data_IF_887440170192
#
_entry.id   IF_887440170192
#
_cell.length_a   1.000
_cell.length_b   1.000
_cell.length_c   1.000
_cell.angle_alpha   90.00
_cell.angle_beta   90.00
_cell.angle_gamma   90.00
#
_symmetry.space_group_name_H-M   'P 1'
#
loop_
_entity.id
_entity.type
_entity.pdbx_description
1 polymer ?
#
# COMPACT_ATOMS: atom_id res chain seq x y z
N UNK A 1 10.14 -31.26 14.29
CA UNK A 1 8.67 -30.99 13.80
C UNK A 1 8.52 -32.21 13.09
N UNK A 2 7.90 -32.97 13.09
CA UNK A 2 6.89 -34.32 12.45
C UNK A 2 6.18 -33.76 11.17
N UNK A 3 7.08 -33.88 10.12
CA UNK A 3 6.74 -33.89 8.58
C UNK A 3 5.42 -33.85 8.42
N UNK A 4 4.76 -35.49 8.95
CA UNK A 4 3.61 -35.69 8.24
C UNK A 4 2.53 -35.29 9.31
N UNK A 5 2.79 -34.25 10.48
CA UNK A 5 1.73 -33.46 11.00
C UNK A 5 1.15 -32.65 10.51
N UNK A 6 1.93 -31.81 9.54
CA UNK A 6 1.17 -30.80 8.72
C UNK A 6 0.91 -31.20 7.23
N UNK A 7 1.55 -32.15 6.41
CA UNK A 7 1.09 -32.79 4.75
C UNK A 7 1.26 -33.77 5.31
N UNK A 8 0.62 -34.14 4.17
CA UNK A 8 0.15 -35.90 3.83
C UNK A 8 1.52 -36.71 3.23
N UNK A 9 2.00 -37.63 3.46
CA UNK A 9 3.00 -38.27 2.59
C UNK A 9 2.63 -38.21 1.19
N UNK A 10 3.60 -38.51 0.46
CA UNK A 10 3.54 -38.37 -1.11
C UNK A 10 3.49 -40.20 -1.20
N UNK A 11 1.77 -40.46 -2.10
CA UNK A 11 1.01 -41.51 -2.05
C UNK A 11 -0.24 -41.99 -1.56
N UNK A 12 -0.06 -41.34 -0.18
CA UNK A 12 -1.67 -41.54 0.50
C UNK A 12 -2.65 -40.29 0.00
N UNK A 13 -3.46 -40.49 -0.44
CA UNK A 13 -4.85 -39.41 -0.97
C UNK A 13 -5.35 -38.49 0.27
N UNK A 14 -5.65 -37.75 -0.54
CA UNK A 14 -6.47 -36.31 0.55
C UNK A 14 -6.81 -36.81 1.38
N UNK A 15 -6.07 -36.45 2.51
CA UNK A 15 -6.79 -36.27 4.35
C UNK A 15 -7.21 -35.02 4.61
N UNK A 16 -7.88 -34.84 5.47
CA UNK A 16 -8.30 -33.70 5.61
C UNK A 16 -7.39 -33.54 6.83
N UNK A 17 -6.65 -31.72 6.60
CA UNK A 17 -5.91 -31.69 7.73
C UNK A 17 -6.96 -31.28 9.14
N UNK A 18 -6.43 -32.34 10.30
CA UNK A 18 -6.74 -32.13 11.37
C UNK A 18 -6.39 -31.00 11.94
N UNK A 19 -6.02 -29.76 11.81
CA UNK A 19 -5.36 -28.79 12.19
C UNK A 19 -5.70 -27.29 11.32
N UNK A 20 -6.85 -26.56 12.24
CA UNK A 20 -7.33 -25.43 11.67
C UNK A 20 -6.12 -24.67 11.04
N UNK A 21 -5.99 -24.01 10.34
CA UNK A 21 -4.79 -23.20 9.43
C UNK A 21 -4.59 -21.65 10.92
N UNK A 22 -5.80 -21.26 10.78
CA UNK A 22 -6.31 -20.29 11.58
C UNK A 22 -5.65 -19.84 13.05
N UNK A 23 -5.05 -21.52 13.78
CA UNK A 23 -5.05 -21.36 15.07
C UNK A 23 -3.21 -22.07 14.81
N UNK A 24 -2.63 -22.21 13.78
CA UNK A 24 -1.47 -23.11 13.72
C UNK A 24 -0.80 -21.37 12.79
N UNK A 25 -1.24 -20.54 12.55
CA UNK A 25 -1.02 -19.22 12.00
C UNK A 25 -0.27 -17.80 12.55
N UNK A 26 -1.38 -18.20 14.12
CA UNK A 26 -0.93 -17.42 15.12
C UNK A 26 0.53 -16.58 15.89
N UNK A 27 0.38 -16.05 16.14
CA UNK A 27 1.98 -15.63 16.99
C UNK A 27 2.32 -16.56 17.91
N UNK A 28 3.46 -16.81 17.95
CA UNK A 28 3.73 -17.89 19.25
C UNK A 28 3.37 -17.28 20.43
N UNK A 29 3.37 -15.72 20.73
CA UNK A 29 2.52 -15.36 22.01
C UNK A 29 1.38 -15.62 22.18
N UNK A 30 0.38 -15.71 20.52
CA UNK A 30 -0.89 -16.25 21.22
C UNK A 30 -1.05 -18.06 20.82
N UNK A 31 -0.13 -18.51 21.62
CA UNK A 31 0.12 -20.30 21.58
C UNK A 31 0.05 -20.49 20.12
N UNK A 32 0.23 -19.95 18.79
CA UNK A 32 0.61 -20.15 17.29
C UNK A 32 1.77 -20.64 17.35
N UNK A 33 2.15 -21.54 16.20
CA UNK A 33 3.54 -21.63 15.22
C UNK A 33 4.56 -20.49 14.77
N UNK A 34 3.84 -19.23 14.73
CA UNK A 34 4.66 -18.15 14.05
C UNK A 34 4.75 -18.00 12.46
N UNK A 35 3.78 -19.44 11.77
CA UNK A 35 4.06 -19.11 10.31
C UNK A 35 2.66 -18.14 9.74
N UNK A 36 2.77 -17.45 8.73
CA UNK A 36 2.35 -16.58 8.49
C UNK A 36 1.02 -17.67 6.83
N UNK A 37 -0.41 -17.57 6.65
CA UNK A 37 -0.88 -17.98 6.13
C UNK A 37 -0.35 -18.33 4.87
N UNK A 38 0.21 -19.88 4.15
CA UNK A 38 0.59 -20.10 3.10
C UNK A 38 -0.23 -19.37 1.98
N UNK A 39 -1.08 -19.48 1.92
CA UNK A 39 -2.33 -18.93 0.48
C UNK A 39 -2.46 -17.32 1.09
N UNK A 40 -1.76 -16.28 2.06
CA UNK A 40 -1.14 -15.22 2.15
C UNK A 40 -0.15 -14.86 1.67
N UNK A 41 1.17 -15.22 1.84
CA UNK A 41 2.49 -15.30 1.37
C UNK A 41 2.06 -15.20 -0.39
N UNK A 42 1.31 -16.42 -0.76
CA UNK A 42 0.86 -16.70 -2.34
C UNK A 42 0.50 -15.58 -2.77
N UNK A 43 -0.56 -15.36 -2.16
CA UNK A 43 -1.22 -13.93 -2.85
C UNK A 43 -0.37 -12.61 -2.87
N UNK A 44 0.32 -12.82 -2.14
CA UNK A 44 1.68 -11.37 -1.85
C UNK A 44 2.49 -10.98 -3.23
N UNK A 45 2.73 -12.68 -2.93
CA UNK A 45 4.02 -13.14 -4.06
C UNK A 45 3.56 -12.65 -5.49
N UNK A 46 2.44 -12.75 -6.12
CA UNK A 46 1.57 -13.07 -7.13
C UNK A 46 1.68 -11.06 -7.46
N UNK A 47 1.11 -10.51 -5.95
CA UNK A 47 0.68 -9.17 -6.30
C UNK A 47 2.27 -8.44 -6.43
N UNK A 48 2.97 -8.67 -5.61
CA UNK A 48 4.96 -8.35 -5.82
C UNK A 48 4.69 -8.22 -7.70
N UNK A 49 4.69 -9.64 -8.31
CA UNK A 49 4.86 -9.67 -9.78
C UNK A 49 4.14 -8.62 -10.56
N UNK A 50 2.69 -8.36 -10.06
CA UNK A 50 2.09 -7.12 -10.64
C UNK A 50 2.54 -5.84 -10.52
N UNK A 51 2.50 -5.46 -9.27
CA UNK A 51 3.35 -4.10 -9.43
C UNK A 51 4.74 -4.12 -9.82
N UNK A 52 5.30 -5.44 -10.34
CA UNK A 52 7.11 -5.15 -10.63
C UNK A 52 6.59 -4.47 -11.90
N UNK A 53 5.39 -4.79 -12.82
CA UNK A 53 5.16 -5.56 -14.14
C UNK A 53 5.02 -3.51 -14.64
N UNK A 54 4.73 -2.54 -14.29
CA UNK A 54 5.03 -1.42 -14.98
C UNK A 54 6.05 -0.47 -14.36
N UNK A 55 7.17 -1.09 -13.31
CA UNK A 55 7.84 -0.70 -12.58
C UNK A 55 9.22 -1.53 -13.42
N UNK A 56 9.33 -2.62 -13.92
CA UNK A 56 10.69 -3.21 -14.83
C UNK A 56 10.45 -3.30 -16.25
N UNK A 57 9.47 -2.42 -16.87
CA UNK A 57 9.48 -2.25 -18.52
C UNK A 57 10.69 -2.68 -18.94
N UNK A 58 11.87 -2.28 -18.57
CA UNK A 58 13.03 -3.10 -19.36
C UNK A 58 13.71 -4.01 -19.02
N UNK A 59 13.52 -4.57 -18.29
CA UNK A 59 13.32 -5.91 -18.15
C UNK A 59 13.23 -7.00 -18.77
N UNK A 60 14.45 -8.25 -18.90
CA UNK A 60 13.56 -9.39 -20.20
C UNK A 60 12.35 -9.54 -19.62
N UNK A 61 11.72 -10.02 -18.35
CA UNK A 61 11.08 -10.85 -17.84
C UNK A 61 9.49 -10.20 -18.71
N UNK A 62 9.81 -8.29 -17.81
CA UNK A 62 8.59 -7.95 -18.52
C UNK A 62 8.47 -7.95 -20.49
N UNK A 63 9.33 -7.74 -20.75
CA UNK A 63 9.34 -7.49 -22.32
C UNK A 63 9.11 -8.89 -23.29
N UNK A 64 9.69 -10.15 -22.64
CA UNK A 64 8.50 -11.55 -22.65
C UNK A 64 7.13 -11.63 -22.64
N UNK A 65 6.59 -11.39 -20.99
CA UNK A 65 5.04 -11.22 -21.20
C UNK A 65 4.60 -10.14 -21.88
N UNK A 66 4.65 -8.95 -21.96
CA UNK A 66 4.52 -7.83 -22.82
C UNK A 66 4.59 -8.44 -24.28
N UNK A 67 5.32 -9.14 -25.19
CA UNK A 67 5.36 -9.76 -26.42
C UNK A 67 4.02 -11.07 -26.17
N UNK A 68 4.00 -11.63 -25.16
CA UNK A 68 2.97 -12.69 -25.16
C UNK A 68 1.66 -12.52 -25.29
N UNK A 69 1.53 -11.37 -23.90
CA UNK A 69 -0.12 -10.99 -23.64
C UNK A 69 -0.43 -9.76 -24.14
N UNK A 70 0.28 -9.27 -24.96
CA UNK A 70 -0.27 -7.36 -24.95
C UNK A 70 0.15 -6.63 -23.82
N UNK A 71 0.34 -5.72 -23.51
CA UNK A 71 0.07 -4.53 -22.63
C UNK A 71 -1.28 -3.95 -22.44
N UNK A 72 -2.23 -3.86 -21.36
CA UNK A 72 -3.35 -3.38 -20.65
C UNK A 72 -3.72 -2.19 -21.36
N UNK A 73 -4.48 -1.22 -21.56
CA UNK A 73 -4.99 -0.50 -21.77
C UNK A 73 -4.83 0.49 -20.58
N UNK A 74 -4.70 -0.20 -19.55
CA UNK A 74 -4.49 0.67 -18.53
C UNK A 74 -2.57 0.84 -17.74
N UNK A 75 -1.76 0.10 -18.74
CA UNK A 75 -0.36 -0.05 -18.63
C UNK A 75 0.01 -0.71 -17.59
N UNK A 76 -0.60 -1.06 -16.44
CA UNK A 76 -0.52 -1.75 -15.55
C UNK A 76 -0.65 -3.44 -14.82
N UNK A 77 -1.03 -3.78 -16.11
CA UNK A 77 -0.73 -5.18 -16.47
C UNK A 77 -0.99 -5.66 -18.10
N UNK A 78 -0.83 -6.78 -18.27
CA UNK A 78 -0.62 -7.34 -19.66
C UNK A 78 -2.26 -7.86 -20.16
N UNK A 79 -2.65 -8.18 -21.20
CA UNK A 79 -3.87 -8.31 -21.87
C UNK A 79 -4.00 -9.83 -21.38
N UNK A 80 -5.13 -10.32 -21.26
CA UNK A 80 -6.05 -11.81 -20.87
C UNK A 80 -6.07 -12.39 -22.01
N UNK A 81 -5.22 -11.93 -23.24
CA UNK A 81 -5.74 -12.78 -24.30
C UNK A 81 -5.98 -14.37 -24.12
N UNK A 82 -7.39 -14.44 -24.30
CA UNK A 82 -7.73 -15.72 -24.15
C UNK A 82 -8.13 -16.19 -25.41
N UNK A 83 -7.03 -17.55 -24.88
CA UNK A 83 -7.23 -19.03 -25.54
C UNK A 83 -6.46 -20.12 -25.36
N UNK A 84 -4.98 -20.09 -24.27
CA UNK A 84 -4.19 -20.93 -24.42
C UNK A 84 -3.89 -21.55 -22.77
N UNK A 85 -4.48 -22.62 -22.59
CA UNK A 85 -4.02 -23.37 -21.10
C UNK A 85 -4.58 -22.71 -19.86
N UNK A 86 -5.66 -23.43 -19.21
CA UNK A 86 -5.74 -23.31 -17.78
C UNK A 86 -4.43 -22.88 -16.47
N UNK A 87 -3.21 -22.97 -16.96
CA UNK A 87 -1.98 -23.41 -16.44
C UNK A 87 -1.18 -22.20 -17.06
N UNK A 88 -1.83 -20.80 -17.15
CA UNK A 88 -0.77 -19.72 -17.06
C UNK A 88 -0.57 -18.95 -16.19
N UNK A 89 0.51 -19.39 -15.50
CA UNK A 89 0.77 -18.10 -13.88
C UNK A 89 0.23 -16.83 -13.87
N UNK A 90 0.39 -16.11 -15.47
CA UNK A 90 0.18 -14.97 -15.97
C UNK A 90 -1.54 -14.20 -15.49
N UNK A 91 -2.18 -15.42 -15.97
CA UNK A 91 -3.70 -15.56 -15.45
C UNK A 91 -4.18 -15.48 -14.23
N UNK A 92 -2.85 -16.11 -13.28
CA UNK A 92 -3.41 -16.40 -11.74
C UNK A 92 -3.09 -14.67 -11.32
N UNK A 93 -2.14 -14.46 -11.74
CA UNK A 93 -1.67 -12.74 -11.22
C UNK A 93 -2.66 -11.52 -11.82
N UNK A 94 -3.67 -11.74 -13.13
CA UNK A 94 -4.39 -10.85 -13.22
C UNK A 94 -5.32 -11.09 -13.04
N UNK A 95 -5.91 -12.47 -12.50
CA UNK A 95 -7.34 -12.61 -12.35
C UNK A 95 -7.10 -11.70 -10.28
N UNK A 96 -6.05 -11.89 -9.92
CA UNK A 96 -5.91 -10.81 -8.50
C UNK A 96 -6.40 -9.65 -8.78
N UNK A 97 -6.22 -8.86 -10.27
CA UNK A 97 -6.44 -7.22 -10.45
C UNK A 97 -7.78 -7.17 -10.53
N UNK A 98 -8.48 -8.44 -11.39
CA UNK A 98 -10.22 -8.04 -11.37
C UNK A 98 -10.76 -8.11 -10.37
N UNK A 99 -10.65 -8.88 -9.40
CA UNK A 99 -11.37 -8.79 -7.89
C UNK A 99 -10.67 -7.51 -6.90
N UNK A 100 -9.68 -6.44 -7.53
CA UNK A 100 -9.65 -5.03 -6.87
C UNK A 100 -10.32 -4.13 -6.77
N UNK A 101 -11.06 -3.92 -8.43
CA UNK A 101 -11.75 -3.20 -8.92
C UNK A 101 -13.28 -3.47 -8.72
N UNK A 102 -13.97 -3.63 -8.29
CA UNK A 102 -15.29 -4.02 -8.04
C UNK A 102 -16.11 -3.43 -6.87
N UNK A 103 -15.47 -2.40 -6.34
CA UNK A 103 -16.11 -1.43 -4.72
C UNK A 103 -15.21 0.24 -5.13
N UNK A 104 -16.39 0.96 -4.58
CA UNK A 104 -16.41 2.42 -4.69
C UNK A 104 -15.38 3.02 -3.80
N UNK A 105 -13.68 2.80 -3.81
CA UNK A 105 -12.94 3.85 -3.82
C UNK A 105 -12.16 3.99 -4.60
N UNK A 106 -11.04 4.84 -4.84
CA UNK A 106 -9.86 5.06 -6.04
C UNK A 106 -9.60 4.78 -6.32
N UNK A 107 -9.67 3.39 -7.42
CA UNK A 107 -9.39 2.12 -7.31
C UNK A 107 -7.69 1.99 -7.73
N UNK A 108 -6.67 3.03 -7.83
CA UNK A 108 -5.46 2.94 -7.42
C UNK A 108 -4.79 2.87 -5.96
N UNK A 109 -6.04 3.16 -5.07
CA UNK A 109 -5.33 3.53 -3.40
C UNK A 109 -5.85 1.86 -2.85
N UNK A 110 -6.94 1.65 -3.43
CA UNK A 110 -7.68 0.51 -2.58
C UNK A 110 -6.73 -1.25 -3.18
N UNK A 111 -6.21 -1.36 -4.52
CA UNK A 111 -5.19 -1.97 -4.74
C UNK A 111 -3.81 -1.87 -3.98
N UNK A 112 -3.71 -0.90 -3.84
CA UNK A 112 -2.00 -0.69 -2.92
C UNK A 112 -2.50 -1.02 -1.33
N UNK A 113 -3.61 -0.43 -0.42
CA UNK A 113 -3.87 -0.87 0.60
C UNK A 113 -4.46 -1.90 1.26
N UNK A 114 -5.15 -2.46 0.20
CA UNK A 114 -5.19 -3.94 0.49
C UNK A 114 -4.36 -5.32 0.06
N UNK A 115 -3.31 -4.78 -0.41
CA UNK A 115 -2.22 -5.68 -1.23
C UNK A 115 -1.08 -6.10 0.35
N UNK A 116 -0.98 -5.19 1.90
CA UNK A 116 -0.80 -4.99 2.65
C UNK A 116 -1.06 -5.62 3.81
N UNK A 117 -2.03 -5.31 4.05
CA UNK A 117 -3.56 -5.81 5.23
C UNK A 117 -3.40 -7.20 4.77
N UNK A 118 -3.99 -7.95 3.56
CA UNK A 118 -4.16 -9.10 3.00
C UNK A 118 -2.36 -9.81 3.43
N UNK A 119 -1.51 -9.62 3.13
CA UNK A 119 0.00 -10.11 3.55
C UNK A 119 0.53 -10.17 4.94
N UNK A 120 -0.11 -9.04 5.75
CA UNK A 120 0.54 -9.13 7.31
C UNK A 120 -0.24 -9.28 8.18
N UNK A 121 -1.53 -9.90 7.55
CA UNK A 121 -2.66 -10.64 8.15
C UNK A 121 -3.12 -9.21 9.33
N UNK A 122 -2.92 -7.82 9.27
CA UNK A 122 -2.99 -7.06 9.99
C UNK A 122 -4.29 -6.11 9.22
N UNK A 123 -5.14 -5.17 9.98
CA UNK A 123 -6.08 -4.65 8.96
C UNK A 123 -5.57 -3.42 8.23
N UNK A 124 -6.56 -2.74 7.19
CA UNK A 124 -5.79 -1.74 6.73
C UNK A 124 -5.76 -0.13 8.06
N UNK A 125 -6.44 -0.58 8.84
CA UNK A 125 -7.03 0.76 10.12
C UNK A 125 -5.75 0.32 10.72
N UNK A 126 -5.39 -0.95 10.99
CA UNK A 126 -4.15 -1.09 11.66
C UNK A 126 -3.08 -0.99 10.94
N UNK A 127 -2.19 -1.07 9.70
CA UNK A 127 -1.24 -0.50 9.10
C UNK A 127 -1.62 1.26 8.95
N UNK A 128 -2.49 1.56 8.25
CA UNK A 128 -2.11 2.93 7.82
C UNK A 128 -2.87 3.82 8.81
N UNK A 129 -3.28 3.57 9.90
CA UNK A 129 -4.06 4.68 11.07
C UNK A 129 -3.03 3.97 12.22
N UNK A 130 -3.40 3.05 12.70
CA UNK A 130 -3.06 2.55 14.36
C UNK A 130 -1.75 2.12 14.55
N UNK A 131 -1.26 1.28 13.62
CA UNK A 131 0.59 1.12 13.40
C UNK A 131 1.08 2.40 14.21
N UNK A 132 1.90 2.21 15.16
CA UNK A 132 2.86 2.80 16.15
C UNK A 132 3.44 4.26 15.50
N UNK A 133 4.19 3.28 13.98
CA UNK A 133 5.13 4.00 13.57
C UNK A 133 3.95 4.88 12.45
N UNK A 134 2.89 4.31 12.01
CA UNK A 134 1.78 4.92 11.15
C UNK A 134 1.07 6.49 12.26
N UNK A 135 0.75 5.98 13.39
CA UNK A 135 0.43 6.79 13.93
C UNK A 135 0.96 8.09 14.67
N UNK A 136 2.05 7.86 15.02
CA UNK A 136 3.23 8.82 14.79
C UNK A 136 3.60 9.82 13.77
N UNK A 137 3.58 9.16 12.60
CA UNK A 137 3.58 9.68 11.39
C UNK A 137 2.33 11.49 10.97
N UNK A 138 1.34 10.71 11.40
CA UNK A 138 -0.13 10.87 11.35
C UNK A 138 -0.11 12.52 12.29
N UNK A 139 0.57 11.74 14.26
CA UNK A 139 0.59 13.49 14.56
C UNK A 139 1.16 14.30 14.04
N UNK A 140 2.76 13.67 13.44
CA UNK A 140 3.82 14.93 12.64
C UNK A 140 2.69 15.60 12.12
N UNK A 141 1.79 14.95 11.41
CA UNK A 141 1.46 16.01 9.84
C UNK A 141 0.39 16.54 10.91
N UNK A 142 -0.66 16.27 11.80
CA UNK A 142 -1.28 17.20 11.82
C UNK A 142 -0.89 18.22 12.88
N UNK A 143 0.32 17.94 13.74
CA UNK A 143 0.89 19.07 14.39
C UNK A 143 1.85 20.56 13.55
N UNK A 144 1.83 20.09 12.46
CA UNK A 144 2.59 20.62 11.42
C UNK A 144 1.43 22.02 10.81
N UNK A 145 0.38 21.38 10.89
CA UNK A 145 -1.11 22.54 10.81
C UNK A 145 -1.10 22.93 12.86
N UNK A 146 -0.80 22.82 13.59
CA UNK A 146 -0.82 23.33 14.59
C UNK A 146 -2.11 22.44 15.36
N UNK A 147 -2.54 21.14 15.13
CA UNK A 147 -3.89 20.95 15.78
C UNK A 147 -3.57 19.53 16.24
N UNK A 148 -4.10 19.60 17.24
CA UNK A 148 -4.52 17.78 18.28
C UNK A 148 -4.93 17.11 17.66
N UNK A 149 -4.77 16.02 17.45
CA UNK A 149 -5.58 14.86 16.52
C UNK A 149 -5.80 14.00 16.82
N UNK A 150 -6.87 13.31 17.11
CA UNK A 150 -7.31 12.02 17.60
C UNK A 150 -7.63 11.26 16.44
N UNK A 151 -6.93 10.44 16.63
CA UNK A 151 -6.86 9.16 15.42
C UNK A 151 -8.54 8.38 15.49
N UNK A 152 -9.24 8.99 13.99
CA UNK A 152 -10.23 8.13 14.17
C UNK A 152 -10.52 6.24 13.79
N UNK A 153 -12.19 5.60 14.16
CA UNK A 153 -12.22 4.36 13.78
C UNK A 153 -11.33 3.67 13.05
N UNK A 154 -12.10 4.11 11.84
CA UNK A 154 -11.43 3.63 10.26
C UNK A 154 -10.75 4.09 9.87
N UNK A 155 -9.69 3.61 8.57
CA UNK A 155 -8.78 4.10 7.90
C UNK A 155 -9.76 4.99 6.71
N UNK A 156 -11.26 4.52 6.27
CA UNK A 156 -11.84 5.46 5.45
C UNK A 156 -12.55 6.89 5.84
N UNK A 157 -12.91 6.95 7.43
CA UNK A 157 -12.92 7.80 8.12
C UNK A 157 -12.00 8.86 8.03
N UNK A 158 -11.04 8.78 8.12
CA UNK A 158 -9.28 9.80 7.95
C UNK A 158 -9.69 10.29 6.65
N UNK A 159 -9.84 9.12 5.57
CA UNK A 159 -9.73 10.24 4.04
C UNK A 159 -10.80 10.85 3.83
N UNK A 160 -11.64 10.75 4.61
CA UNK A 160 -13.18 11.58 4.39
C UNK A 160 -13.31 12.84 5.44
N UNK A 161 -12.21 13.21 6.06
CA UNK A 161 -12.11 14.70 7.34
C UNK A 161 -12.33 15.42 6.55
N UNK A 162 -13.14 16.16 6.82
CA UNK A 162 -13.26 18.14 6.39
C UNK A 162 -12.48 18.56 7.14
N UNK A 163 -10.93 18.19 6.78
CA UNK A 163 -9.87 19.01 7.38
C UNK A 163 -9.62 20.89 7.15
N UNK A 164 -9.78 21.57 7.34
CA UNK A 164 -9.89 22.79 7.31
C UNK A 164 -8.74 23.37 8.40
N UNK A 165 -7.54 22.55 8.87
CA UNK A 165 -6.34 23.32 9.77
C UNK A 165 -5.41 24.39 9.05
N UNK A 166 -5.44 23.93 7.70
CA UNK A 166 -4.40 24.86 6.43
C UNK A 166 -5.60 26.07 6.01
N UNK A 167 -6.60 26.21 6.53
CA UNK A 167 -7.70 27.09 6.28
C UNK A 167 -8.68 26.90 4.97
N UNK A 168 -9.47 27.22 4.34
CA UNK A 168 -10.64 27.16 3.38
C UNK A 168 -10.22 27.33 2.01
N UNK A 169 -8.39 28.13 1.71
CA UNK A 169 -8.49 28.15 1.00
C UNK A 169 -8.13 26.99 -0.52
N UNK A 170 -8.25 27.10 -1.81
CA UNK A 170 -8.21 25.92 -2.82
C UNK A 170 -6.48 25.30 -2.84
N UNK A 171 -5.69 26.28 -2.03
CA UNK A 171 -4.72 25.56 -1.89
C UNK A 171 -4.72 25.06 -0.55
N UNK A 172 -5.01 25.37 0.72
CA UNK A 172 -4.94 24.82 1.78
C UNK A 172 -5.55 23.01 1.92
N UNK A 173 -6.48 23.22 1.10
CA UNK A 173 -7.77 21.90 0.71
C UNK A 173 -6.49 21.08 0.17
N UNK A 174 -5.85 21.04 -1.07
CA UNK A 174 -4.95 20.52 -2.25
C UNK A 174 -4.03 20.15 -1.43
N UNK A 175 -3.10 20.61 -0.81
CA UNK A 175 -2.00 20.87 0.32
C UNK A 175 -2.12 19.43 0.88
N UNK A 176 -3.84 19.43 1.99
CA UNK A 176 -3.67 18.46 2.36
C UNK A 176 -3.98 17.71 1.63
N UNK A 177 -4.73 17.55 0.87
CA UNK A 177 -4.80 16.19 0.24
C UNK A 177 -3.72 15.20 -0.45
N UNK A 178 -2.75 16.16 -0.77
CA UNK A 178 -1.06 16.11 -1.17
C UNK A 178 -0.59 15.20 -0.39
N UNK A 179 -0.77 16.10 0.94
CA UNK A 179 -0.01 15.69 2.53
C UNK A 179 -0.46 14.30 2.69
N UNK A 180 -1.78 13.65 2.65
CA UNK A 180 -2.28 12.66 3.47
C UNK A 180 -2.17 11.61 2.31
N UNK A 181 -1.87 11.56 1.19
CA UNK A 181 -1.80 10.97 -0.47
C UNK A 181 -0.27 10.90 -0.25
N UNK A 182 0.70 11.55 0.12
CA UNK A 182 2.19 11.23 0.34
C UNK A 182 2.54 10.71 1.49
N UNK A 183 2.03 10.32 2.25
CA UNK A 183 2.04 9.70 4.02
C UNK A 183 1.61 8.56 3.95
N UNK A 184 0.78 8.23 2.84
CA UNK A 184 -0.28 7.07 2.80
C UNK A 184 0.27 5.98 1.76
N UNK A 185 1.03 6.49 0.88
CA UNK A 185 1.98 6.65 -0.68
C UNK A 185 3.56 5.80 0.56
N UNK A 186 3.91 6.53 0.96
CA UNK A 186 5.45 5.85 1.65
C UNK A 186 4.92 5.18 2.99
N UNK A 187 3.97 5.00 3.67
CA UNK A 187 3.62 4.06 4.39
C UNK A 187 3.76 2.56 3.78
N UNK A 188 2.92 2.73 2.85
CA UNK A 188 2.61 1.52 1.83
C UNK A 188 3.67 1.41 1.18
N UNK A 189 4.82 2.05 0.56
CA UNK A 189 6.29 2.09 0.22
C UNK A 189 7.04 1.02 1.14
N UNK A 190 7.20 1.40 2.29
CA UNK A 190 8.05 0.98 3.49
C UNK A 190 7.61 -0.23 4.13
N UNK A 191 6.10 -0.92 3.95
CA UNK A 191 5.52 -1.84 4.22
C UNK A 191 6.23 -2.94 3.15
N UNK A 192 6.09 -2.85 2.35
CA UNK A 192 6.43 -3.40 1.21
C UNK A 192 8.13 -3.90 1.05
N UNK A 193 8.86 -2.65 1.03
CA UNK A 193 10.30 -2.70 1.21
C UNK A 193 10.66 -3.67 2.37
N UNK A 194 9.82 -4.12 3.88
CA UNK A 194 9.81 -4.61 4.77
C UNK A 194 9.42 -6.31 4.45
N UNK A 195 8.47 -6.76 4.01
CA UNK A 195 8.04 -7.52 3.64
C UNK A 195 8.60 -8.33 2.56
N UNK A 196 9.53 -7.73 1.49
CA UNK A 196 9.80 -7.97 -0.24
C UNK A 196 11.21 -7.76 -0.15
N UNK A 197 12.35 -7.07 0.71
CA UNK A 197 13.32 -6.42 0.17
C UNK A 197 14.55 -6.62 1.69
N UNK A 198 13.19 -7.01 3.04
CA UNK A 198 14.63 -6.99 4.39
C UNK A 198 14.68 -5.52 4.58
N UNK A 199 14.33 -4.67 4.25
CA UNK A 199 14.72 -3.12 4.04
C UNK A 199 13.71 -2.44 4.89
N UNK A 200 13.84 -1.94 6.12
CA UNK A 200 13.70 -0.84 7.31
C UNK A 200 14.08 0.57 7.34
N UNK A 201 13.13 2.12 6.99
CA UNK A 201 13.76 2.61 7.27
C UNK A 201 13.58 3.37 8.41
N UNK A 202 14.03 4.25 9.32
CA UNK A 202 13.78 5.05 10.65
C UNK A 202 12.40 5.82 10.30
N UNK A 203 10.72 6.25 11.48
CA UNK A 203 10.50 6.87 11.12
C UNK A 203 10.75 8.15 11.20
N UNK A 204 12.14 9.21 11.81
CA UNK A 204 12.94 10.03 11.04
C UNK A 204 12.62 10.20 9.81
N UNK A 205 13.48 9.30 8.89
CA UNK A 205 13.54 9.25 7.53
C UNK A 205 12.12 8.99 6.56
N UNK A 206 11.11 7.88 7.34
CA UNK A 206 10.12 8.33 6.81
C UNK A 206 9.67 9.72 7.18
N UNK A 207 9.19 10.63 8.06
CA UNK A 207 8.73 12.01 7.93
C UNK A 207 9.41 12.59 7.25
N UNK A 208 10.89 12.76 7.05
CA UNK A 208 11.39 13.75 6.07
C UNK A 208 10.79 13.06 4.80
N UNK A 209 10.97 11.93 4.00
CA UNK A 209 10.53 11.82 2.60
C UNK A 209 9.10 12.64 3.25
N UNK A 210 8.40 12.23 3.74
CA UNK A 210 6.46 12.55 3.47
C UNK A 210 6.54 14.15 3.30
N UNK A 211 7.28 15.07 4.04
CA UNK A 211 7.78 16.39 3.82
C UNK A 211 8.18 16.69 2.66
N UNK A 212 9.36 16.25 2.47
CA UNK A 212 10.42 16.18 1.23
C UNK A 212 9.12 15.62 -0.14
N UNK A 213 8.53 14.54 -0.43
CA UNK A 213 7.93 14.61 -1.46
C UNK A 213 6.18 15.14 -1.73
N UNK A 214 5.34 15.85 -0.47
CA UNK A 214 4.52 16.55 -0.22
C UNK A 214 4.83 17.58 -0.94
N UNK A 215 6.13 18.28 -0.84
CA UNK A 215 5.98 19.73 -0.90
C UNK A 215 6.57 19.77 -2.41
N UNK A 216 7.41 19.02 -2.89
CA UNK A 216 7.64 18.16 -4.21
C UNK A 216 6.19 18.07 -5.18
N UNK A 217 5.56 17.50 -4.69
CA UNK A 217 4.20 17.38 -5.34
C UNK A 217 3.50 18.59 -5.56
N UNK A 218 3.42 19.37 -4.24
CA UNK A 218 2.81 20.18 -4.46
C UNK A 218 3.04 21.61 -5.05
N UNK A 219 4.98 21.64 -5.23
CA UNK A 219 5.29 22.51 -6.56
C UNK A 219 4.97 22.51 -7.80
N UNK A 220 4.11 21.07 -8.36
CA UNK A 220 3.93 20.68 -9.44
C UNK A 220 2.84 21.11 -9.54
N UNK A 221 1.71 21.12 -8.68
CA UNK A 221 0.19 21.96 -8.92
C UNK A 221 0.05 23.25 -8.96
N UNK A 222 -0.72 23.76 -10.13
CA UNK A 222 -0.93 24.96 -10.51
C UNK A 222 -0.91 26.49 -9.39
N UNK A 223 -2.25 25.50 -8.84
CA UNK A 223 -2.44 26.22 -7.11
C UNK A 223 -1.37 27.06 -6.68
N UNK A 224 0.01 26.59 -6.74
CA UNK A 224 1.78 26.43 -6.26
C UNK A 224 2.25 27.26 -6.80
N UNK A 225 2.06 28.00 -8.11
CA UNK A 225 2.88 28.31 -8.80
C UNK A 225 3.63 29.59 -8.04
N UNK A 226 4.65 29.74 -8.57
CA UNK A 226 5.85 30.80 -8.23
C UNK A 226 5.94 30.57 -6.11
N UNK A 227 5.48 29.71 -5.84
CA UNK A 227 6.20 29.49 -4.42
C UNK A 227 7.63 28.77 -4.48
N UNK A 228 8.55 29.14 -3.74
CA UNK A 228 9.62 28.22 -3.91
C UNK A 228 9.55 26.87 -3.02
N UNK A 229 10.50 26.08 -3.41
CA UNK A 229 9.75 24.56 -2.61
C UNK A 229 10.86 24.72 -0.73
N UNK A 230 11.66 25.52 -1.07
CA UNK A 230 12.05 25.96 0.41
C UNK A 230 10.89 26.61 1.42
N UNK A 231 9.84 27.23 0.79
CA UNK A 231 8.48 28.06 1.71
C UNK A 231 7.78 26.50 1.78
N UNK A 232 7.54 25.80 0.84
CA UNK A 232 6.61 24.68 0.52
C UNK A 232 7.37 23.63 2.33
N UNK A 233 8.51 23.54 2.25
CA UNK A 233 8.88 22.56 3.09
C UNK A 233 8.51 23.09 4.58
N UNK A 234 8.73 24.67 4.91
CA UNK A 234 8.78 24.92 6.00
C UNK A 234 7.67 25.66 6.64
N UNK A 235 6.77 26.72 5.82
CA UNK A 235 5.90 26.84 6.23
C UNK A 235 4.42 26.57 5.50
N UNK A 236 3.54 25.92 5.83
CA UNK A 236 1.95 25.46 5.45
C UNK A 236 1.35 26.37 5.45
N UNK A 237 1.19 26.83 7.14
CA UNK A 237 -0.16 28.00 7.16
C UNK A 237 0.80 28.88 6.54
N UNK A 238 1.69 29.52 6.11
CA UNK A 238 1.58 30.97 5.80
C UNK A 238 1.78 30.90 3.50
N UNK A 239 1.91 29.70 3.36
CA UNK A 239 1.82 29.22 2.21
C UNK A 239 0.50 29.43 1.37
N UNK A 240 -0.56 29.02 2.69
CA UNK A 240 -2.29 28.62 2.31
C UNK A 240 -2.92 29.45 2.66
N UNK A 241 -1.86 30.70 3.62
CA UNK A 241 -2.79 32.06 4.03
C UNK A 241 -2.61 33.06 3.10
N UNK A 242 -1.74 32.83 2.64
CA UNK A 242 -1.29 34.07 0.96
C UNK A 242 -2.80 33.82 0.24
N UNK A 243 -3.03 35.39 -0.28
CA UNK A 243 -3.92 35.40 -1.12
C UNK A 243 -2.79 35.66 -2.94
N UNK A 244 -3.56 34.85 -3.20
CA UNK A 244 -2.44 35.18 -4.76
C UNK A 244 -3.81 35.63 -5.68
#
# INVERSE_FOLDING_TARGET
>A
MQRDFLWPRVGEGKKDHLIRWEVVSRPKKLRGLGFGKTSMRNIALLRKWLWRFPRERSSLWHKVIASIYGTHPNEWDANMVVGWSHRCPWKSIAQVFQFLWSSKVPSEFKALAWLVAYGSGESIDHLFLHCPVTIGLWHKLFNLARLVWVPPRSFEDMLVITFKGLGNSLRGKTLWQIACLTLIWLVWQEINNRIFEDKGRTEEMLWDLIRFYSSLWASCIEAFRGVPLSVLQLNWIAVCASKV
#
